data_IF_388097152760
#
_entry.id   IF_388097152760
#
_cell.length_a   1.000
_cell.length_b   1.000
_cell.length_c   1.000
_cell.angle_alpha   90.00
_cell.angle_beta   90.00
_cell.angle_gamma   90.00
#
_symmetry.space_group_name_H-M   'P 1'
#
loop_
_entity.id
_entity.type
_entity.pdbx_description
1 polymer ?
#
# COMPACT_ATOMS: atom_id res chain seq x y z
N UNK A 1 9.34 -0.08 -6.18
CA UNK A 1 7.86 0.18 -6.82
C UNK A 1 7.35 -0.61 -8.32
N UNK A 2 6.64 -1.53 -7.96
CA UNK A 2 6.23 -1.72 -9.34
C UNK A 2 4.66 -1.50 -9.62
N UNK A 3 4.28 -1.50 -10.99
CA UNK A 3 2.83 -1.49 -11.48
C UNK A 3 1.99 -2.84 -11.65
N UNK A 4 1.14 -2.95 -11.01
CA UNK A 4 0.39 -4.25 -11.56
C UNK A 4 -1.12 -3.57 -11.47
N UNK A 5 -1.75 -4.69 -12.30
CA UNK A 5 -3.11 -4.63 -12.59
C UNK A 5 -4.01 -5.09 -11.59
N UNK A 6 -5.34 -4.54 -11.40
CA UNK A 6 -6.22 -4.75 -10.72
C UNK A 6 -6.62 -6.38 -10.87
N UNK A 7 -6.82 -6.97 -12.01
CA UNK A 7 -6.52 -8.87 -11.82
C UNK A 7 -5.11 -9.01 -10.99
N UNK A 8 -4.05 -8.56 -11.37
CA UNK A 8 -2.93 -9.00 -10.56
C UNK A 8 -3.28 -9.14 -9.13
N UNK A 9 -3.21 -7.73 -8.70
CA UNK A 9 -3.58 -7.61 -7.29
C UNK A 9 -4.33 -8.67 -6.33
N UNK A 10 -6.03 -8.81 -6.94
CA UNK A 10 -6.59 -9.68 -6.94
C UNK A 10 -6.05 -11.01 -6.88
N UNK A 11 -5.19 -11.53 -7.79
CA UNK A 11 -4.32 -12.75 -7.35
C UNK A 11 -3.54 -12.77 -6.41
N UNK A 12 -2.50 -12.04 -6.27
CA UNK A 12 -1.64 -11.29 -5.00
C UNK A 12 -2.56 -11.63 -3.46
N UNK A 13 -3.66 -11.00 -3.81
CA UNK A 13 -4.69 -11.21 -2.33
C UNK A 13 -5.33 -12.97 -2.35
N UNK A 14 -5.28 -13.56 -3.31
CA UNK A 14 -5.86 -15.00 -2.87
C UNK A 14 -4.78 -15.82 -2.83
N UNK A 15 -3.59 -15.27 -2.98
CA UNK A 15 -2.24 -16.54 -2.79
C UNK A 15 -1.80 -16.24 -1.60
N UNK A 16 -1.79 -14.80 -0.77
CA UNK A 16 -1.76 -15.08 0.55
C UNK A 16 -0.27 -15.02 1.00
N UNK A 17 0.81 -14.99 -0.15
CA UNK A 17 2.11 -15.74 0.29
C UNK A 17 3.31 -14.16 0.27
N UNK A 18 2.66 -13.17 -0.12
CA UNK A 18 3.73 -11.83 -0.12
C UNK A 18 2.49 -10.93 0.83
N UNK A 19 3.22 -10.21 1.04
CA UNK A 19 3.74 -9.08 1.86
C UNK A 19 4.24 -7.72 0.82
N UNK A 20 2.94 -6.71 0.62
CA UNK A 20 3.37 -5.53 0.11
C UNK A 20 2.37 -4.61 0.36
N UNK A 21 3.09 -3.10 -0.15
CA UNK A 21 2.09 -1.76 -0.03
C UNK A 21 1.19 -1.73 -0.88
N UNK A 22 0.62 -1.29 -1.16
CA UNK A 22 -0.52 -0.62 -2.47
C UNK A 22 -0.81 0.75 -2.31
N UNK A 23 -1.24 1.23 -3.42
CA UNK A 23 -1.59 2.79 -3.30
C UNK A 23 -3.23 3.07 -4.02
N UNK A 24 -4.24 3.18 -3.51
CA UNK A 24 -5.26 3.09 -3.99
C UNK A 24 -6.01 4.14 -3.36
N UNK A 25 -6.94 5.21 -4.91
CA UNK A 25 -7.05 6.66 -4.37
C UNK A 25 -6.79 7.16 -3.30
N UNK A 26 -5.10 7.45 -3.50
CA UNK A 26 -4.29 8.13 -2.43
C UNK A 26 -4.36 7.61 -1.13
N UNK A 27 -4.92 6.14 -0.92
CA UNK A 27 -4.36 6.28 0.27
C UNK A 27 -3.47 4.66 0.15
N UNK A 28 -2.52 4.54 1.22
CA UNK A 28 -1.87 3.46 1.35
C UNK A 28 -2.28 2.15 1.88
N UNK A 29 -2.24 1.13 1.60
CA UNK A 29 -2.81 -0.15 2.20
C UNK A 29 -1.37 -1.02 2.78
N UNK A 30 -1.47 -1.52 3.27
CA UNK A 30 -0.33 -2.99 3.89
C UNK A 30 -1.47 -3.95 3.59
N UNK A 31 -0.60 -5.17 2.79
CA UNK A 31 -1.00 -6.47 3.09
C UNK A 31 -0.37 -7.52 3.22
N UNK A 32 -1.22 -8.18 4.21
CA UNK A 32 -0.38 -9.05 4.83
C UNK A 32 -1.19 -10.45 5.21
N UNK A 33 -0.75 -11.66 4.36
CA UNK A 33 -1.03 -12.83 4.02
C UNK A 33 -2.93 -12.52 3.48
N UNK A 34 -2.81 -11.91 2.87
CA UNK A 34 -4.21 -11.91 2.30
C UNK A 34 -5.18 -10.96 3.39
N UNK A 35 -4.58 -10.12 4.47
CA UNK A 35 -5.63 -9.34 5.23
C UNK A 35 -5.01 -8.08 4.44
N UNK A 36 -6.00 -6.99 4.80
CA UNK A 36 -6.08 -5.86 4.27
C UNK A 36 -5.90 -4.79 5.14
N UNK A 37 -4.82 -3.64 5.72
CA UNK A 37 -4.85 -2.88 6.61
C UNK A 37 -4.75 -1.42 5.81
N UNK A 38 -5.66 -0.34 6.07
CA UNK A 38 -5.60 1.07 5.74
C UNK A 38 -4.45 1.49 6.63
N UNK A 39 -3.71 2.44 6.25
CA UNK A 39 -2.77 3.38 6.61
C UNK A 39 -3.89 4.59 7.56
N UNK A 40 -3.29 5.03 8.63
CA UNK A 40 -4.63 6.18 9.22
C UNK A 40 -4.04 7.05 8.60
N UNK A 41 -4.56 8.12 8.45
CA UNK A 41 -5.13 9.66 7.69
C UNK A 41 -3.52 10.46 8.13
N UNK A 42 -2.71 10.22 9.33
CA UNK A 42 -1.41 11.20 9.43
C UNK A 42 -0.70 10.25 8.91
N UNK A 43 -0.34 8.80 9.24
CA UNK A 43 0.52 8.13 8.59
C UNK A 43 0.55 8.44 7.24
N UNK A 44 -0.50 8.29 6.21
CA UNK A 44 -1.11 7.98 5.15
C UNK A 44 -0.58 9.10 4.99
N UNK A 45 -0.90 10.52 4.97
CA UNK A 45 -0.29 12.09 4.75
C UNK A 45 1.28 12.12 4.38
N UNK A 46 1.61 11.53 5.69
CA UNK A 46 3.52 11.53 5.49
C UNK A 46 3.58 10.76 4.52
N UNK A 47 2.97 9.30 4.19
CA UNK A 47 3.88 8.55 3.38
C UNK A 47 3.40 8.96 1.96
N UNK A 48 2.52 9.93 2.00
CA UNK A 48 2.27 10.78 0.11
C UNK A 48 3.10 11.86 0.12
N UNK A 49 3.35 12.06 1.01
CA UNK A 49 4.04 13.38 1.57
C UNK A 49 5.91 12.95 0.57
N UNK A 50 6.14 11.47 1.45
CA UNK A 50 7.56 11.09 1.31
C UNK A 50 7.66 10.16 -0.55
N UNK A 51 6.43 9.85 -0.94
CA UNK A 51 6.14 9.56 -2.66
C UNK A 51 6.33 10.74 -3.39
N UNK A 52 5.57 12.21 -2.78
CA UNK A 52 5.51 13.24 -3.64
C UNK A 52 7.41 13.67 -4.30
N UNK A 53 8.34 13.89 -2.72
CA UNK A 53 9.83 13.53 -2.71
C UNK A 53 10.74 12.67 -3.19
N UNK A 54 9.49 11.17 -3.78
CA UNK A 54 10.41 10.38 -4.60
C UNK A 54 10.30 10.58 -5.96
N UNK A 55 9.12 11.11 -5.86
CA UNK A 55 8.81 12.00 -7.94
C UNK A 55 9.75 13.02 -7.75
N UNK A 56 9.77 13.74 -7.15
CA UNK A 56 10.77 15.36 -7.29
C UNK A 56 12.26 14.76 -7.52
N UNK A 57 12.98 13.42 -7.00
CA UNK A 57 13.83 13.24 -6.99
C UNK A 57 15.02 13.22 -6.26
N UNK A 58 14.11 13.68 -4.65
CA UNK A 58 14.95 14.31 -3.50
C UNK A 58 15.34 12.78 -2.82
N UNK A 59 14.51 11.65 -2.86
CA UNK A 59 14.99 10.56 -2.41
C UNK A 59 14.78 9.51 -3.37
N UNK A 60 15.14 8.57 -3.16
CA UNK A 60 15.84 7.26 -4.05
C UNK A 60 13.96 6.35 -3.31
N UNK A 61 14.68 5.21 -4.27
CA UNK A 61 13.81 4.27 -4.20
C UNK A 61 13.90 3.36 -2.87
N UNK A 62 14.91 3.12 -2.58
CA UNK A 62 15.46 2.40 -1.45
C UNK A 62 15.09 3.07 -0.08
N UNK A 63 15.64 4.44 -0.48
CA UNK A 63 15.00 5.27 1.01
C UNK A 63 13.03 5.39 1.40
N UNK A 64 12.74 5.29 0.24
CA UNK A 64 11.06 5.24 0.08
C UNK A 64 10.66 3.71 0.66
N UNK A 65 11.33 2.68 0.41
CA UNK A 65 10.86 1.20 0.89
C UNK A 65 10.89 1.67 2.36
N UNK A 66 12.42 2.07 2.71
CA UNK A 66 12.62 1.97 4.24
C UNK A 66 11.74 2.45 5.30
N UNK A 67 11.33 3.57 4.66
CA UNK A 67 10.37 4.55 5.55
C UNK A 67 8.94 4.12 5.31
N UNK A 68 8.88 3.50 4.52
CA UNK A 68 7.77 2.79 3.99
C UNK A 68 6.84 1.52 5.29
N UNK A 69 8.66 1.06 5.46
CA UNK A 69 8.53 -0.62 6.08
C UNK A 69 8.68 -0.26 7.44
N UNK A 70 9.05 1.13 8.29
CA UNK A 70 9.35 2.03 9.65
C UNK A 70 7.94 2.30 9.82
N UNK A 71 7.32 2.98 8.97
CA UNK A 71 5.71 2.99 8.80
C UNK A 71 4.75 2.28 9.29
N UNK A 72 4.82 1.17 8.66
CA UNK A 72 4.31 -0.24 8.43
C UNK A 72 4.16 -0.59 9.99
N UNK A 73 5.62 -0.97 10.45
CA UNK A 73 5.94 -1.29 11.61
C UNK A 73 5.77 -0.36 12.83
N UNK A 74 5.40 0.57 12.91
CA UNK A 74 5.25 1.59 13.57
C UNK A 74 3.48 1.26 13.77
N UNK A 75 3.11 1.59 12.40
CA UNK A 75 1.11 1.49 12.70
C UNK A 75 1.04 -0.39 13.31
N UNK A 76 1.55 -1.28 12.99
CA UNK A 76 1.60 -2.53 13.68
C UNK A 76 1.74 -2.63 15.36
N UNK A 77 2.56 -1.99 15.81
CA UNK A 77 3.15 -1.85 16.87
C UNK A 77 2.07 -1.44 17.58
N UNK A 78 1.27 0.22 17.39
CA UNK A 78 0.59 0.76 18.32
C UNK A 78 -0.72 0.31 17.76
N UNK A 79 -0.98 -1.03 17.14
CA UNK A 79 -2.50 -1.30 16.46
C UNK A 79 -3.45 -0.01 15.71
N UNK A 80 -2.46 0.88 14.94
CA UNK A 80 -3.06 2.03 14.06
C UNK A 80 -4.06 1.53 13.11
N UNK A 81 -3.92 0.59 12.29
CA UNK A 81 -4.78 0.14 11.18
C UNK A 81 -5.72 0.31 11.27
N UNK A 82 -6.96 0.45 9.99
CA UNK A 82 -7.80 0.53 10.01
C UNK A 82 -8.11 -0.61 9.04
N UNK A 83 -8.87 -2.17 9.57
CA UNK A 83 -8.81 -3.26 8.96
C UNK A 83 -9.77 -2.92 7.95
N UNK A 84 -9.71 -3.50 6.55
CA UNK A 84 -10.53 -3.32 5.17
C UNK A 84 -10.79 -4.32 4.89
N UNK A 85 -12.55 -4.72 4.51
CA UNK A 85 -13.03 -5.76 3.76
C UNK A 85 -12.03 -6.44 2.22
N UNK A 86 -12.28 -6.97 2.15
CA UNK A 86 -11.61 -7.74 0.98
C UNK A 86 -12.42 -7.00 -0.34
N UNK A 87 -13.44 -7.55 -0.29
CA UNK A 87 -14.83 -6.88 -1.07
C UNK A 87 -14.74 -5.79 -1.58
N UNK A 88 -14.98 -5.00 -0.37
CA UNK A 88 -14.64 -3.08 -0.11
C UNK A 88 -13.76 -3.19 -1.30
N UNK A 89 -12.33 -3.68 -1.11
CA UNK A 89 -11.62 -3.01 -1.78
C UNK A 89 -11.39 -3.59 -3.49
N UNK A 90 -11.96 -4.81 -3.41
CA UNK A 90 -12.44 -5.44 -4.76
C UNK A 90 -12.82 -4.57 -5.91
N UNK A 91 -13.80 -4.25 -5.02
CA UNK A 91 -15.07 -3.43 -5.72
C UNK A 91 -14.38 -1.82 -6.26
N UNK A 92 -13.61 -1.29 -5.32
CA UNK A 92 -12.76 -0.27 -5.63
C UNK A 92 -11.98 -0.14 -6.64
N UNK A 93 -11.28 -0.89 -6.70
CA UNK A 93 -10.05 -1.68 -7.94
C UNK A 93 -10.83 -1.92 -9.34
N UNK A 94 -12.10 -2.13 -9.32
CA UNK A 94 -12.85 -3.60 -10.39
C UNK A 94 -13.49 -2.66 -11.41
N UNK A 95 -13.09 -1.08 -10.60
CA UNK A 95 -14.01 0.34 -11.43
C UNK A 95 -12.83 1.04 -11.74
N UNK A 96 -11.84 0.63 -11.76
CA UNK A 96 -10.01 1.83 -12.02
C UNK A 96 -9.66 1.24 -13.25
N UNK A 97 -9.79 2.11 -14.16
CA UNK A 97 -9.17 1.58 -15.20
C UNK A 97 -7.29 1.76 -15.70
N UNK A 98 -6.96 2.06 -14.52
CA UNK A 98 -5.39 2.37 -13.85
C UNK A 98 -4.98 1.25 -13.33
N UNK A 99 -3.29 0.65 -13.47
CA UNK A 99 -2.96 0.10 -12.82
C UNK A 99 -2.26 0.43 -11.53
N UNK A 100 -2.55 -0.02 -10.40
CA UNK A 100 -1.78 -0.12 -9.06
C UNK A 100 0.03 0.10 -8.83
N UNK A 101 0.44 1.37 -7.98
CA UNK A 101 1.42 1.34 -7.93
C UNK A 101 1.40 0.17 -6.33
N UNK A 102 2.37 -0.58 -6.22
CA UNK A 102 2.65 -1.68 -5.18
C UNK A 102 4.43 -1.35 -5.20
N UNK A 103 4.57 -2.09 -3.68
CA UNK A 103 5.90 -1.85 -3.02
C UNK A 103 6.01 -3.42 -2.23
N UNK A 104 6.48 -4.11 -2.87
CA UNK A 104 6.91 -5.55 -2.59
C UNK A 104 7.84 -5.74 -1.34
N UNK A 105 8.06 -6.40 -0.62
CA UNK A 105 8.87 -6.43 0.90
C UNK A 105 9.67 -7.60 1.08
#
# INVERSE_FOLDING_TARGET
MKQISPTMFVTLLDNKEDRFAVIINHWFYYIEKGRIYRFQQHNNTKMLAMLGSFYEGDIDAEGLIDELKKSIINQIQYDWFTDVWKETIIERISRSPYDLEAFFF
#
